data_IF_671941141853
#
_entry.id   IF_671941141853
#
_cell.length_a   1.000
_cell.length_b   1.000
_cell.length_c   1.000
_cell.angle_alpha   90.00
_cell.angle_beta   90.00
_cell.angle_gamma   90.00
#
_symmetry.space_group_name_H-M   'P 1'
#
loop_
_entity.id
_entity.type
_entity.pdbx_description
1 polymer ?
#
# COMPACT_ATOMS: atom_id res chain seq x y z
N UNK A 1 -3.72 -2.63 15.18
CA UNK A 1 -3.69 -3.63 14.59
C UNK A 1 -3.35 -3.41 13.33
N UNK A 2 -2.49 -4.27 12.72
CA UNK A 2 -1.67 -4.28 11.75
C UNK A 2 -1.93 -5.05 10.65
N UNK A 3 -2.03 -5.11 9.37
CA UNK A 3 -2.04 -5.60 8.05
C UNK A 3 -0.76 -5.80 7.26
N UNK A 4 -0.74 -7.43 6.79
CA UNK A 4 0.65 -7.69 6.45
C UNK A 4 0.30 -6.76 4.57
N UNK A 5 1.09 -6.34 4.18
CA UNK A 5 1.69 -6.03 2.91
C UNK A 5 2.50 -6.32 1.84
N UNK A 6 2.75 -6.12 0.59
CA UNK A 6 3.90 -6.58 -0.12
C UNK A 6 5.13 -6.22 -0.02
N UNK A 7 5.60 -4.98 0.82
CA UNK A 7 6.87 -4.76 1.25
C UNK A 7 6.81 -5.45 2.73
N UNK A 8 6.29 -5.69 3.34
CA UNK A 8 6.79 -6.84 4.84
C UNK A 8 6.93 -8.13 3.97
N UNK A 9 6.18 -8.93 3.49
CA UNK A 9 6.72 -9.72 2.40
C UNK A 9 7.72 -10.00 1.68
N UNK A 10 8.18 -9.17 1.29
CA UNK A 10 9.45 -9.15 0.90
C UNK A 10 10.67 -8.81 1.42
N UNK A 11 10.15 -7.98 2.45
CA UNK A 11 11.55 -7.86 4.05
C UNK A 11 11.53 -9.44 4.06
N UNK A 12 10.52 -9.93 4.62
CA UNK A 12 10.76 -11.63 5.43
C UNK A 12 11.12 -12.19 4.40
N UNK A 13 10.78 -12.55 3.04
CA UNK A 13 11.27 -13.35 1.90
C UNK A 13 12.80 -12.96 2.07
N UNK A 14 13.51 -11.71 1.78
CA UNK A 14 14.72 -11.47 1.87
C UNK A 14 15.39 -11.54 2.91
N UNK A 15 15.00 -11.23 4.01
CA UNK A 15 15.60 -11.74 5.30
C UNK A 15 15.84 -13.62 5.54
N UNK A 16 15.07 -14.28 5.22
CA UNK A 16 15.18 -15.23 5.12
C UNK A 16 15.80 -16.47 3.85
N UNK A 17 16.50 -15.61 3.14
CA UNK A 17 17.20 -15.59 1.77
C UNK A 17 16.75 -16.41 0.53
N UNK A 18 15.80 -16.04 0.63
CA UNK A 18 14.78 -15.75 -0.81
C UNK A 18 14.96 -15.31 -1.83
N UNK A 19 14.89 -15.47 -2.97
CA UNK A 19 15.13 -14.03 -4.13
C UNK A 19 13.83 -13.51 -4.24
N UNK A 20 14.30 -12.06 -3.88
CA UNK A 20 13.41 -10.95 -4.05
C UNK A 20 13.37 -10.13 -5.40
N UNK A 21 12.38 -10.17 -6.19
CA UNK A 21 12.46 -9.69 -7.70
C UNK A 21 11.79 -8.37 -8.05
N UNK A 22 11.84 -7.80 -8.91
CA UNK A 22 10.97 -6.94 -9.51
C UNK A 22 11.21 -5.42 -8.94
N UNK A 23 10.29 -4.14 -9.05
CA UNK A 23 10.84 -2.93 -8.66
C UNK A 23 11.35 -2.79 -7.10
N UNK A 24 10.90 -3.32 -6.14
CA UNK A 24 11.21 -3.37 -4.98
C UNK A 24 12.60 -3.95 -4.09
N UNK A 25 13.29 -4.73 -5.38
CA UNK A 25 14.50 -5.86 -4.95
C UNK A 25 15.43 -4.88 -4.48
N UNK A 26 16.28 -3.61 -4.76
CA UNK A 26 16.93 -2.97 -4.60
C UNK A 26 16.54 -2.02 -2.55
N UNK A 27 15.41 -1.73 -2.54
CA UNK A 27 14.55 -1.32 -1.41
C UNK A 27 14.70 -2.50 -0.58
N UNK A 28 14.29 -3.60 -0.79
CA UNK A 28 14.19 -4.78 0.27
C UNK A 28 15.69 -4.87 0.56
N UNK A 29 16.66 -4.90 -0.23
CA UNK A 29 18.27 -5.43 0.04
C UNK A 29 19.08 -4.22 0.68
N UNK A 30 18.78 -2.70 0.45
CA UNK A 30 18.85 -2.09 1.22
C UNK A 30 18.77 -1.78 2.57
N UNK A 31 17.26 -2.65 2.70
CA UNK A 31 16.71 -2.98 4.35
C UNK A 31 17.46 -3.94 5.13
N UNK A 32 17.64 -4.85 4.46
CA UNK A 32 17.92 -5.82 4.86
C UNK A 32 19.12 -6.20 6.20
N UNK A 33 20.09 -5.06 5.98
CA UNK A 33 21.64 -5.13 7.27
C UNK A 33 20.79 -4.20 8.40
N UNK A 34 19.60 -3.81 8.49
CA UNK A 34 18.88 -2.74 9.41
C UNK A 34 17.46 -3.38 10.21
N UNK A 35 17.36 -5.12 9.70
CA UNK A 35 16.38 -6.02 10.51
C UNK A 35 17.57 -6.53 11.49
N UNK A 36 16.37 -6.77 12.11
CA UNK A 36 16.79 -7.85 13.23
C UNK A 36 15.60 -9.11 13.40
N UNK A 37 16.37 -10.44 13.72
CA UNK A 37 15.42 -11.27 14.33
C UNK A 37 13.69 -10.97 15.01
N UNK A 38 13.74 -10.00 15.67
CA UNK A 38 12.61 -9.53 16.11
C UNK A 38 11.74 -8.37 15.15
N UNK A 39 12.15 -8.20 13.99
CA UNK A 39 12.11 -7.12 13.18
C UNK A 39 10.63 -8.30 12.37
N UNK A 40 11.78 -9.36 11.70
CA UNK A 40 11.17 -10.55 10.46
C UNK A 40 10.24 -11.07 11.43
N UNK A 41 10.21 -11.17 12.89
CA UNK A 41 9.30 -12.35 13.66
C UNK A 41 8.04 -11.66 13.70
N UNK A 42 8.32 -10.06 14.25
CA UNK A 42 6.54 -9.40 14.00
C UNK A 42 5.83 -9.04 12.34
N UNK A 43 7.11 -8.72 11.15
CA UNK A 43 6.24 -8.81 10.04
C UNK A 43 6.01 -9.97 9.32
N UNK A 44 6.59 -10.69 9.61
CA UNK A 44 5.68 -12.15 9.09
C UNK A 44 4.49 -12.84 10.15
N UNK A 45 4.06 -12.65 11.10
CA UNK A 45 2.93 -12.63 12.12
C UNK A 45 1.65 -11.95 11.86
N UNK A 46 2.07 -10.97 10.71
CA UNK A 46 0.86 -9.76 10.53
C UNK A 46 0.33 -10.59 9.71
N UNK A 47 -1.26 -10.20 9.76
CA UNK A 47 -2.08 -11.09 9.04
C UNK A 47 -2.47 -10.31 7.52
N UNK A 48 -2.95 -10.98 6.53
CA UNK A 48 -3.04 -10.78 5.20
C UNK A 48 -4.26 -9.59 4.97
N UNK A 49 -5.40 -10.08 6.35
CA UNK A 49 -6.65 -9.18 5.88
C UNK A 49 -7.35 -9.51 7.87
N UNK A 50 -7.84 -8.08 8.15
CA UNK A 50 -8.81 -8.26 9.41
C UNK A 50 -9.85 -7.42 9.29
N UNK A 51 -10.80 -8.26 9.93
CA UNK A 51 -12.31 -7.95 9.95
C UNK A 51 -12.43 -6.96 11.43
N UNK A 52 -12.80 -5.80 11.69
CA UNK A 52 -13.58 -5.35 12.95
C UNK A 52 -14.60 -4.78 12.63
N UNK A 53 -15.85 -4.47 13.74
CA UNK A 53 -16.36 -3.72 13.84
C UNK A 53 -16.11 -2.05 14.03
N UNK A 54 -16.25 -0.98 13.01
CA UNK A 54 -15.80 -0.18 12.96
C UNK A 54 -17.25 1.05 13.33
N UNK A 55 -17.64 1.67 14.65
CA UNK A 55 -18.62 2.58 14.77
C UNK A 55 -19.41 3.16 13.69
N UNK A 56 -20.55 2.60 13.38
CA UNK A 56 -21.61 3.57 12.93
C UNK A 56 -20.98 2.79 11.06
N UNK A 57 -20.11 2.06 10.45
CA UNK A 57 -20.09 1.53 9.68
C UNK A 57 -20.03 -0.24 9.79
N UNK A 58 -19.62 -0.72 11.32
CA UNK A 58 -20.11 -2.10 10.91
C UNK A 58 -18.99 -2.86 11.04
N UNK A 59 -19.36 -4.26 10.37
CA UNK A 59 -17.70 -5.11 9.99
C UNK A 59 -17.00 -4.76 9.01
N UNK A 60 -15.40 -3.82 9.26
CA UNK A 60 -15.17 -3.61 8.25
C UNK A 60 -13.45 -4.16 7.84
N UNK A 61 -13.46 -4.96 7.07
CA UNK A 61 -12.43 -5.54 6.25
C UNK A 61 -11.02 -4.21 6.10
N UNK A 62 -10.13 -4.61 6.53
CA UNK A 62 -8.86 -4.22 6.45
C UNK A 62 -7.88 -5.03 5.23
N UNK A 63 -6.91 -4.72 4.41
CA UNK A 63 -6.14 -5.52 3.45
C UNK A 63 -4.94 -4.46 3.04
N UNK A 64 -3.94 -5.40 2.92
CA UNK A 64 -2.98 -3.74 2.05
C UNK A 64 -3.63 -3.30 0.52
N UNK A 65 -3.28 -4.37 -0.31
CA UNK A 65 -4.10 -4.24 -1.77
C UNK A 65 -5.33 -5.09 -1.90
N UNK A 66 -5.58 -6.10 -2.10
CA UNK A 66 -6.40 -6.53 -2.03
C UNK A 66 -6.84 -7.76 -0.83
N UNK A 67 -7.91 -8.42 -0.77
CA UNK A 67 -8.63 -8.92 0.41
C UNK A 67 -7.84 -10.51 0.06
N UNK A 68 -7.07 -10.83 -1.16
CA UNK A 68 -6.91 -12.06 -1.62
C UNK A 68 -5.30 -12.17 -2.06
N UNK A 69 -4.47 -10.84 -2.23
CA UNK A 69 -3.52 -10.41 -2.58
C UNK A 69 -2.77 -8.98 -2.08
N UNK A 70 -1.54 -8.70 -1.49
CA UNK A 70 -1.00 -8.13 -0.84
C UNK A 70 -0.31 -7.10 -1.88
N UNK A 71 0.13 -7.75 -3.31
CA UNK A 71 0.79 -6.97 -4.34
C UNK A 71 -0.41 -6.52 -5.66
N UNK A 72 -1.32 -7.25 -5.62
CA UNK A 72 -2.43 -6.78 -6.47
C UNK A 72 -2.83 -5.37 -6.60
N UNK A 73 -2.75 -4.72 -8.01
CA UNK A 73 -2.99 -3.26 -8.57
C UNK A 73 -4.48 -3.44 -8.97
N UNK A 74 -5.06 -2.51 -7.79
CA UNK A 74 -6.72 -2.33 -8.34
C UNK A 74 -6.62 -0.51 -7.70
N UNK A 75 -7.01 0.35 -8.92
CA UNK A 75 -6.98 1.77 -9.07
C UNK A 75 -7.92 1.97 -8.91
N UNK A 76 -7.89 3.51 -9.12
CA UNK A 76 -9.54 4.56 -8.49
C UNK A 76 -10.13 4.45 -9.47
N UNK A 77 -10.26 4.21 -10.91
CA UNK A 77 -10.65 4.06 -12.16
C UNK A 77 -11.26 2.66 -12.66
N UNK A 78 -10.60 1.52 -12.16
CA UNK A 78 -10.19 -0.03 -12.57
C UNK A 78 -11.58 -0.32 -12.54
N UNK A 79 -12.07 -0.74 -14.09
CA UNK A 79 -13.59 -1.27 -14.17
C UNK A 79 -14.16 -2.11 -13.15
N UNK A 80 -15.28 -1.77 -13.07
CA UNK A 80 -16.08 -2.96 -11.82
C UNK A 80 -15.90 -3.84 -11.91
N UNK A 81 -15.93 -4.69 -13.11
CA UNK A 81 -15.46 -6.25 -13.36
C UNK A 81 -14.10 -6.58 -12.18
N UNK A 82 -13.24 -5.51 -12.64
CA UNK A 82 -12.00 -6.04 -11.75
C UNK A 82 -11.85 -5.90 -10.24
N UNK A 83 -13.00 -4.84 -9.75
CA UNK A 83 -13.27 -4.70 -8.53
C UNK A 83 -14.21 -5.60 -7.74
N UNK A 84 -15.11 -6.38 -8.60
CA UNK A 84 -15.71 -7.44 -8.34
C UNK A 84 -15.11 -8.84 -8.37
N UNK A 85 -14.36 -9.01 -9.09
CA UNK A 85 -13.37 -10.22 -9.29
C UNK A 85 -12.33 -10.01 -7.70
N UNK A 86 -11.73 -9.06 -7.17
CA UNK A 86 -10.77 -8.98 -5.97
C UNK A 86 -11.57 -8.72 -4.45
N UNK A 87 -12.78 -8.33 -4.89
CA UNK A 87 -13.54 -8.27 -3.65
C UNK A 87 -14.90 -9.64 -3.59
N UNK A 88 -14.65 -10.69 -4.41
CA UNK A 88 -14.78 -12.00 -4.30
C UNK A 88 -15.10 -12.39 -3.10
N UNK A 89 -16.37 -13.07 -2.34
CA UNK A 89 -16.06 -13.39 -1.20
C UNK A 89 -16.21 -12.53 0.00
N UNK A 90 -15.63 -11.63 -0.44
CA UNK A 90 -15.73 -10.53 0.61
C UNK A 90 -17.23 -10.04 1.15
N UNK A 91 -17.92 -10.14 2.53
CA UNK A 91 -19.06 -10.12 3.32
C UNK A 91 -19.32 -8.50 3.95
N UNK A 92 -18.22 -7.66 4.09
CA UNK A 92 -18.14 -6.72 4.53
C UNK A 92 -18.51 -5.39 3.77
N UNK A 93 -19.37 -4.77 3.70
CA UNK A 93 -19.26 -3.56 3.38
C UNK A 93 -18.75 -2.44 3.30
N UNK A 94 -18.01 -2.22 3.76
CA UNK A 94 -16.83 -1.13 3.71
C UNK A 94 -15.30 -1.89 4.15
N UNK A 95 -14.35 -2.18 2.41
CA UNK A 95 -13.13 -2.39 2.76
C UNK A 95 -12.07 -1.22 2.59
N UNK A 96 -11.22 -1.04 3.23
CA UNK A 96 -10.13 -0.30 3.77
C UNK A 96 -8.81 -0.86 3.15
N UNK A 97 -8.42 -0.33 1.74
CA UNK A 97 -7.32 -1.20 1.02
C UNK A 97 -6.01 0.26 1.10
N UNK A 98 -5.21 -0.01 0.58
CA UNK A 98 -3.62 0.93 0.16
C UNK A 98 -3.27 0.71 -0.74
N UNK A 99 -1.81 0.44 -0.85
CA UNK A 99 -0.97 -0.08 -1.64
C UNK A 99 -0.54 1.29 -3.10
N UNK A 100 -1.43 1.64 -3.42
CA UNK A 100 -1.69 2.64 -4.60
C UNK A 100 -1.44 3.64 -4.53
N UNK A 101 -1.49 3.92 -3.03
CA UNK A 101 -0.59 5.60 -2.03
C UNK A 101 -1.73 7.06 -2.26
N UNK A 102 -3.01 6.75 -3.41
CA UNK A 102 -3.67 8.02 -3.81
C UNK A 102 -4.86 7.28 -2.71
N UNK A 103 -5.70 8.45 -2.12
CA UNK A 103 -6.50 8.46 -1.56
C UNK A 103 -7.79 8.52 -2.53
N UNK A 104 -8.83 7.74 -1.86
CA UNK A 104 -9.95 7.66 -2.51
C UNK A 104 -11.14 7.19 -1.51
N UNK A 105 -12.58 7.58 -1.92
CA UNK A 105 -13.57 6.47 -1.45
C UNK A 105 -14.34 6.81 -2.41
N UNK A 106 -14.77 5.11 -3.00
CA UNK A 106 -15.73 5.12 -3.65
C UNK A 106 -16.77 3.58 -3.42
N UNK A 107 -17.91 3.74 -4.29
CA UNK A 107 -19.06 3.01 -4.49
C UNK A 107 -18.24 1.92 -5.25
N UNK A 108 -18.42 0.33 -4.99
CA UNK A 108 -18.14 -0.65 -6.25
C UNK A 108 -19.09 -2.09 -5.72
N UNK A 109 -19.80 -2.04 -6.22
CA UNK A 109 -20.93 -2.87 -6.49
C UNK A 109 -21.81 -2.80 -4.97
N UNK A 110 -22.32 -1.78 -4.27
CA UNK A 110 -22.66 -1.34 -3.04
C UNK A 110 -21.82 -1.94 -1.94
N UNK A 111 -20.69 -2.30 -2.02
CA UNK A 111 -19.55 -1.52 -1.11
C UNK A 111 -19.27 -0.82 -1.20
N UNK A 112 -18.71 0.14 -0.18
CA UNK A 112 -17.82 1.51 -0.01
C UNK A 112 -16.59 0.66 0.17
N UNK A 113 -15.49 1.48 -0.77
CA UNK A 113 -14.11 0.82 -1.12
C UNK A 113 -13.60 2.01 -0.40
N UNK A 114 -12.03 2.47 0.87
CA UNK A 114 -11.58 3.66 0.88
C UNK A 114 -10.17 3.44 0.54
N UNK A 115 -9.32 4.02 0.21
CA UNK A 115 -7.91 4.20 0.57
C UNK A 115 -7.50 5.24 0.76
N UNK A 116 -6.71 5.32 2.31
CA UNK A 116 -6.63 6.59 3.26
C UNK A 116 -5.24 7.21 2.41
N UNK A 117 -4.80 6.52 1.27
CA UNK A 117 -3.47 7.25 0.82
C UNK A 117 -2.34 6.76 1.44
N UNK A 118 -1.29 7.41 1.31
CA UNK A 118 0.28 6.90 1.74
C UNK A 118 0.64 7.89 2.91
N UNK A 119 1.39 7.95 3.87
CA UNK A 119 2.15 8.50 5.23
C UNK A 119 3.68 9.01 4.19
N UNK A 120 4.24 8.14 3.77
CA UNK A 120 5.57 7.98 3.79
C UNK A 120 6.00 8.16 2.42
N UNK A 121 4.89 7.71 1.04
CA UNK A 121 5.05 8.22 -0.42
C UNK A 121 3.54 8.28 -1.13
N UNK A 122 3.09 9.34 -1.04
CA UNK A 122 2.10 10.15 -1.15
C UNK A 122 1.78 10.78 -2.64
N UNK A 123 1.14 9.95 -3.42
CA UNK A 123 0.62 10.26 -5.02
C UNK A 123 0.17 11.70 -4.97
N UNK A 124 0.14 12.91 -5.71
CA UNK A 124 -0.91 13.69 -5.06
C UNK A 124 -0.21 15.15 -4.65
N UNK A 125 -1.19 16.04 -3.50
CA UNK A 125 -0.56 16.82 -3.07
C UNK A 125 0.65 16.53 -1.59
N UNK A 126 1.50 17.03 -1.38
CA UNK A 126 2.65 16.86 -0.51
C UNK A 126 1.24 16.84 0.84
N UNK A 127 2.25 15.72 1.84
CA UNK A 127 1.81 15.40 3.24
C UNK A 127 1.23 13.87 3.17
N UNK A 128 1.03 13.64 4.95
CA UNK A 128 1.22 12.61 4.87
C UNK A 128 -0.17 11.98 5.03
N UNK A 129 -1.16 11.26 4.40
CA UNK A 129 -2.34 11.06 3.95
C UNK A 129 -2.65 9.99 4.77
N UNK A 130 -3.65 9.77 5.46
CA UNK A 130 -4.47 8.60 6.48
C UNK A 130 -6.09 9.03 6.76
N UNK A 131 -6.74 7.69 6.97
CA UNK A 131 -8.80 7.87 7.35
C UNK A 131 -8.72 8.03 9.26
N UNK A 132 -9.59 9.32 9.32
CA UNK A 132 -10.52 8.73 10.61
C UNK A 132 -11.90 8.11 10.01
N UNK A 133 -11.65 7.00 11.24
CA UNK A 133 -12.72 6.03 10.76
C UNK A 133 -14.04 5.90 12.21
N UNK A 134 -14.88 5.80 11.76
CA UNK A 134 -16.52 6.09 12.85
C UNK A 134 -17.57 6.05 12.09
N UNK A 135 -18.40 6.96 12.38
CA UNK A 135 -19.64 6.74 12.03
C UNK A 135 -19.88 7.30 10.49
N UNK A 136 -18.42 8.77 10.67
CA UNK A 136 -17.97 8.46 8.77
C UNK A 136 -16.40 8.25 8.81
N UNK A 137 -16.58 8.13 7.64
CA UNK A 137 -14.77 8.13 6.83
C UNK A 137 -14.89 9.28 6.64
N UNK A 138 -13.03 9.75 7.13
CA UNK A 138 -13.28 11.15 6.67
C UNK A 138 -11.20 11.11 6.14
N UNK A 139 -11.23 11.13 4.72
CA UNK A 139 -10.05 11.16 4.30
C UNK A 139 -9.20 12.73 5.13
N UNK A 140 -8.01 12.29 4.87
CA UNK A 140 -6.95 13.54 6.27
C UNK A 140 -5.87 13.23 5.38
N UNK A 141 -5.05 15.14 5.35
CA UNK A 141 -4.03 15.00 4.85
C UNK A 141 -3.59 16.00 5.86
N UNK A 142 -2.10 15.64 6.22
CA UNK A 142 -1.02 16.45 7.74
C UNK A 142 -0.22 16.70 7.10
N UNK A 143 0.11 18.16 6.81
CA UNK A 143 1.10 18.85 6.33
C UNK A 143 1.91 18.76 7.57
N UNK A 144 3.76 18.58 6.85
CA UNK A 144 4.56 18.38 7.90
C UNK A 144 5.85 18.65 7.21
N UNK A 145 7.18 19.21 8.11
CA UNK A 145 8.45 19.81 7.21
C UNK A 145 8.70 18.62 6.33
N UNK A 146 8.90 18.96 4.95
CA UNK A 146 8.94 17.71 4.22
C UNK A 146 10.79 17.72 4.08
N UNK A 147 11.34 18.97 4.02
CA UNK A 147 12.94 18.90 4.38
C UNK A 147 13.18 18.23 5.65
N UNK A 148 13.12 18.48 6.36
CA UNK A 148 13.65 17.61 7.99
C UNK A 148 12.95 16.33 7.81
N UNK A 149 11.96 15.64 7.30
CA UNK A 149 11.29 14.29 7.08
C UNK A 149 12.84 13.77 6.05
N UNK A 150 13.00 14.74 5.10
CA UNK A 150 13.99 13.90 4.12
C UNK A 150 15.67 14.03 4.78
N UNK A 151 16.11 14.94 5.59
CA UNK A 151 17.27 14.94 6.30
C UNK A 151 17.62 13.65 7.37
N UNK A 152 16.02 13.21 8.09
CA UNK A 152 15.88 12.15 8.91
C UNK A 152 15.96 10.89 8.42
N UNK A 153 15.47 11.13 6.90
CA UNK A 153 15.61 9.67 6.12
C UNK A 153 16.72 9.70 5.24
N UNK A 154 17.37 10.56 4.99
CA UNK A 154 18.89 10.72 4.52
C UNK A 154 19.97 10.02 5.47
N UNK A 155 20.06 10.34 7.13
CA UNK A 155 20.60 9.73 8.04
C UNK A 155 20.02 8.38 8.17
N UNK A 156 19.60 7.85 7.81
CA UNK A 156 19.47 6.33 7.92
C UNK A 156 20.22 5.40 7.05
N UNK A 157 20.53 4.26 7.83
CA UNK A 157 21.40 3.06 7.56
C UNK A 157 20.70 2.93 5.94
N UNK A 158 19.85 3.44 4.93
CA UNK A 158 19.51 2.73 4.19
C UNK A 158 19.99 3.61 2.74
N UNK A 159 20.76 2.47 1.55
CA UNK A 159 21.60 3.13 0.76
C UNK A 159 21.13 4.13 -0.09
N UNK A 160 21.59 4.69 -0.78
CA UNK A 160 20.37 5.87 -1.79
C UNK A 160 19.56 6.68 -1.10
N UNK A 161 19.54 6.80 0.55
CA UNK A 161 18.48 7.49 1.19
C UNK A 161 18.17 8.60 0.86
N UNK A 162 19.11 9.93 0.81
CA UNK A 162 18.78 10.95 0.48
C UNK A 162 18.00 11.18 -0.57
N UNK A 163 18.49 10.26 -1.80
CA UNK A 163 17.89 10.43 -3.06
C UNK A 163 16.49 9.87 -3.52
N UNK A 164 16.24 8.62 -2.34
CA UNK A 164 14.90 8.60 -2.13
C UNK A 164 13.68 9.14 -1.53
N UNK A 165 14.29 10.21 -0.54
CA UNK A 165 13.87 11.15 -0.03
C UNK A 165 13.35 12.40 -0.66
N UNK A 166 14.53 12.90 -1.69
CA UNK A 166 14.12 13.91 -2.45
C UNK A 166 13.25 13.70 -3.38
N UNK A 167 13.11 12.44 -3.73
CA UNK A 167 11.86 12.06 -4.93
C UNK A 167 11.05 11.71 -4.31
N UNK A 168 10.88 10.78 -3.29
CA UNK A 168 9.64 10.35 -2.59
C UNK A 168 8.68 11.39 -1.81
N UNK A 169 9.30 12.05 -0.75
CA UNK A 169 9.20 12.51 -0.15
C UNK A 169 9.15 14.98 0.03
N UNK A 170 9.90 15.26 -0.94
CA UNK A 170 10.25 16.20 -0.94
C UNK A 170 9.48 16.63 -2.61
N UNK A 171 9.37 16.02 -3.74
CA UNK A 171 9.23 15.58 -4.68
C UNK A 171 8.03 14.38 -4.82
N UNK A 172 7.13 14.93 -4.44
CA UNK A 172 5.99 13.60 -4.80
C UNK A 172 5.28 13.50 -5.78
N UNK A 173 5.27 12.46 -7.02
CA UNK A 173 4.88 12.61 -7.84
C UNK A 173 3.22 13.05 -7.67
N UNK A 174 2.71 13.80 -8.76
CA UNK A 174 1.27 13.89 -8.96
C UNK A 174 0.48 12.47 -9.09
N UNK A 175 -0.45 12.38 -8.64
CA UNK A 175 -1.69 11.35 -9.06
C UNK A 175 -1.93 11.10 -10.43
N UNK A 176 -2.22 11.98 -10.94
CA UNK A 176 -2.12 11.29 -12.53
C UNK A 176 -0.66 10.53 -13.35
N UNK A 177 0.72 11.11 -12.63
CA UNK A 177 1.96 10.28 -13.29
C UNK A 177 2.10 9.36 -12.59
N UNK A 178 1.47 8.48 -11.12
CA UNK A 178 1.31 7.51 -10.38
C UNK A 178 0.12 6.51 -11.19
N UNK A 179 -1.03 7.36 -11.92
CA UNK A 179 -2.12 6.39 -12.01
C UNK A 179 -1.64 5.69 -13.29
N UNK A 180 -1.01 6.98 -14.46
CA UNK A 180 -0.09 6.04 -15.73
C UNK A 180 0.61 5.13 -15.44
N UNK A 181 1.46 5.46 -14.42
CA UNK A 181 2.97 4.42 -13.95
C UNK A 181 2.16 2.90 -13.99
N UNK A 182 1.25 3.34 -13.10
CA UNK A 182 0.13 1.70 -12.21
C UNK A 182 -0.77 1.43 -13.19
N UNK A 183 -0.88 1.75 -14.62
CA UNK A 183 -2.28 1.42 -15.42
C UNK A 183 -0.95 0.68 -15.99
N UNK A 184 -0.10 0.95 -16.64
CA UNK A 184 1.24 -0.08 -17.70
C UNK A 184 1.35 -1.31 -17.17
N UNK A 185 1.32 -1.05 -15.41
CA UNK A 185 1.87 -2.18 -14.44
C UNK A 185 0.64 -3.45 -14.65
N UNK A 186 -0.76 -2.94 -14.51
CA UNK A 186 -1.97 -3.62 -14.66
C UNK A 186 -2.15 -4.22 -15.62
N UNK A 187 -2.11 -3.30 -17.38
CA UNK A 187 -1.57 -3.65 -18.36
C UNK A 187 -1.05 -4.78 -18.75
N UNK A 188 0.09 -4.60 -18.00
CA UNK A 188 1.02 -6.15 -18.11
C UNK A 188 0.71 -7.45 -17.05
N UNK A 189 0.24 -6.69 -15.93
CA UNK A 189 -0.62 -8.43 -15.61
C UNK A 189 -1.69 -8.94 -16.02
N UNK A 190 -2.27 -8.24 -16.69
CA UNK A 190 -3.65 -8.94 -17.73
C UNK A 190 -3.16 -9.00 -18.74
N UNK A 191 -1.96 -8.85 -19.67
CA UNK A 191 -1.18 -9.56 -20.76
C UNK A 191 -0.54 -10.93 -20.21
N UNK A 192 0.08 -11.12 -19.20
CA UNK A 192 1.16 -12.49 -18.40
C UNK A 192 -0.07 -13.36 -19.59
N UNK A 193 0.33 -14.88 -19.90
CA UNK A 193 -0.53 -15.67 -19.72
C UNK A 193 -0.75 -16.08 -18.78
N UNK A 194 -1.66 -16.96 -18.07
CA UNK A 194 -2.20 -17.45 -17.33
C UNK A 194 -1.53 -18.49 -16.88
N UNK A 195 -0.21 -18.65 -16.14
CA UNK A 195 0.34 -19.82 -15.61
C UNK A 195 -0.11 -20.89 -15.24
N UNK A 196 -0.45 -21.81 -16.57
CA UNK A 196 -1.17 -23.29 -15.88
C UNK A 196 -0.44 -23.48 -14.82
N UNK A 197 -1.13 -24.23 -13.73
CA UNK A 197 -0.54 -25.19 -12.98
C UNK A 197 -0.97 -26.40 -13.37
#
# INVERSE_FOLDING_TARGET
>A
MWVHGNGERELVAGFDGEAVTGPAAEVVAGCLPMLEQRHRALLADLPMTVSIDVDGLGPTLFCHATPRRDDEFILVDSPIQRWEQVLRGVTERTVICGHTHMPFDRLVNRRRVVNPGSVGMAYGPRGAYWALLGPTVELRRTAYDLQAAAERIAGSGYPNAAAWAEEYVVNPYDDVAALEAFTAIVAEEVAAPLVAD
#
